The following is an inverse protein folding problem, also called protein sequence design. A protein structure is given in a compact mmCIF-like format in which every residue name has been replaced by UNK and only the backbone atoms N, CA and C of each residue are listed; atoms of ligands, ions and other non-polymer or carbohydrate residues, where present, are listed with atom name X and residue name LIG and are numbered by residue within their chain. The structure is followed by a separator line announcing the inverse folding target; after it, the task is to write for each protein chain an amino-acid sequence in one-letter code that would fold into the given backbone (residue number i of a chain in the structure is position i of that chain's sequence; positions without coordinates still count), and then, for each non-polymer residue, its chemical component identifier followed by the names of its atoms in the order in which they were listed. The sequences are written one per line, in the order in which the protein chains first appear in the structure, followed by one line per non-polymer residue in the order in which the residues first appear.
data_IF_158312054998
#
_entry.id   IF_158312054998
#
_cell.length_a   1.000
_cell.length_b   1.000
_cell.length_c   1.000
_cell.angle_alpha   90.00
_cell.angle_beta   90.00
_cell.angle_gamma   90.00
#
_symmetry.space_group_name_H-M   'P 1'
#
loop_
_entity.id
_entity.type
_entity.pdbx_description
1 polymer ?
#
# COMPACT_ATOMS: atom_id res chain seq x y z
N UNK A 1 -17.22 9.67 25.06
CA UNK A 1 -16.21 9.88 24.90
C UNK A 1 -16.23 10.92 23.27
N UNK A 2 -15.10 11.74 23.22
CA UNK A 2 -15.07 12.68 22.42
C UNK A 2 -14.15 11.62 21.18
N UNK A 3 -14.91 11.60 20.19
CA UNK A 3 -14.54 10.94 19.10
C UNK A 3 -12.63 11.19 18.29
N UNK A 4 -12.39 11.08 18.31
CA UNK A 4 -10.75 11.59 18.06
C UNK A 4 -11.02 11.89 16.31
N UNK A 5 -12.13 11.48 15.53
CA UNK A 5 -11.83 11.35 14.04
C UNK A 5 -13.05 12.27 14.00
N UNK A 6 -13.10 13.01 12.88
CA UNK A 6 -14.06 13.74 12.18
C UNK A 6 -15.09 13.13 11.44
N UNK A 7 -16.52 13.27 11.70
CA UNK A 7 -17.62 12.81 11.45
C UNK A 7 -17.14 13.26 9.29
N UNK A 8 -17.92 12.11 8.90
CA UNK A 8 -18.05 11.99 7.49
C UNK A 8 -19.03 13.62 6.73
N UNK A 9 -19.79 14.09 7.59
CA UNK A 9 -20.48 15.08 7.13
C UNK A 9 -19.33 16.48 7.92
N UNK A 10 -18.41 16.22 8.69
CA UNK A 10 -17.04 17.33 8.73
C UNK A 10 -16.30 17.74 7.47
N UNK A 11 -16.34 16.36 6.78
CA UNK A 11 -15.51 16.98 5.23
C UNK A 11 -16.02 17.88 4.50
N UNK A 12 -14.84 18.51 3.71
CA UNK A 12 -13.69 18.39 3.77
C UNK A 12 -13.16 19.55 5.19
N UNK A 13 -12.08 18.58 6.23
CA UNK A 13 -11.53 19.75 6.69
C UNK A 13 -10.53 21.02 6.00
N UNK A 14 -9.87 20.60 5.18
CA UNK A 14 -9.30 22.15 4.48
C UNK A 14 -10.36 22.47 3.34
N UNK A 15 -10.81 23.36 3.54
CA UNK A 15 -12.13 24.25 2.90
C UNK A 15 -12.18 24.61 1.53
N UNK A 16 -10.52 24.86 1.16
CA UNK A 16 -9.90 25.10 -0.12
C UNK A 16 -9.40 23.74 -0.56
N UNK A 17 -9.35 23.25 0.05
CA UNK A 17 -9.53 21.64 -1.27
C UNK A 17 -10.57 20.78 -2.02
N UNK A 18 -10.41 19.96 -2.05
CA UNK A 18 -10.95 18.95 -2.99
C UNK A 18 -12.22 18.20 -1.94
N UNK A 19 -13.67 18.68 -2.64
CA UNK A 19 -14.56 17.66 -1.96
C UNK A 19 -14.11 16.24 -1.04
N UNK A 20 -14.62 16.43 0.25
CA UNK A 20 -14.39 15.32 1.10
C UNK A 20 -13.05 14.83 1.68
N UNK A 21 -12.04 15.87 1.64
CA UNK A 21 -10.61 15.85 1.93
C UNK A 21 -10.63 16.05 3.37
N UNK A 22 -9.51 14.87 4.09
CA UNK A 22 -8.78 14.88 5.97
C UNK A 22 -7.71 15.71 5.48
N UNK A 23 -7.58 16.51 4.79
CA UNK A 23 -6.07 17.36 4.81
C UNK A 23 -5.72 18.04 5.91
N UNK A 24 -4.83 17.72 6.52
CA UNK A 24 -4.76 18.48 7.95
C UNK A 24 -4.78 17.83 8.93
N UNK A 25 -5.58 16.66 8.71
CA UNK A 25 -6.15 16.15 9.91
C UNK A 25 -4.86 15.61 11.00
N UNK A 26 -3.51 15.52 10.59
CA UNK A 26 -1.81 14.84 11.51
C UNK A 26 -1.18 16.12 10.93
N UNK A 27 -1.57 17.38 10.67
CA UNK A 27 -1.24 18.30 10.60
C UNK A 27 -0.37 18.65 8.92
N UNK A 28 0.09 19.99 8.71
CA UNK A 28 0.45 20.06 7.31
C UNK A 28 1.48 19.62 6.55
N UNK A 29 1.92 18.52 7.26
CA UNK A 29 3.53 17.92 6.36
C UNK A 29 3.06 16.40 6.59
N UNK A 30 1.71 16.00 6.79
CA UNK A 30 1.75 14.55 6.61
C UNK A 30 1.70 13.74 5.39
N UNK A 31 2.42 12.64 4.92
CA UNK A 31 2.56 12.29 4.40
C UNK A 31 1.81 10.64 4.34
N UNK A 32 1.64 10.12 4.95
CA UNK A 32 0.78 8.61 5.62
C UNK A 32 -0.57 8.67 6.15
N UNK A 33 -1.11 9.50 5.86
CA UNK A 33 -2.73 9.53 5.94
C UNK A 33 -3.10 8.57 7.18
N UNK A 34 -4.04 7.76 6.72
CA UNK A 34 -4.77 6.83 7.71
C UNK A 34 -3.23 5.81 7.94
N UNK A 35 -2.34 5.89 7.71
CA UNK A 35 -1.50 4.60 8.25
C UNK A 35 -0.95 5.47 10.02
N UNK A 36 -1.47 6.62 10.15
CA UNK A 36 -1.31 7.21 11.14
C UNK A 36 -2.31 6.38 12.81
N UNK A 37 -3.22 5.92 12.14
CA UNK A 37 -3.75 4.96 13.16
C UNK A 37 -3.36 3.87 13.41
N UNK A 38 -2.06 3.55 12.61
CA UNK A 38 -1.07 2.41 13.38
C UNK A 38 0.02 2.60 14.56
N UNK A 39 -0.51 2.87 15.72
CA UNK A 39 0.21 3.51 16.76
C UNK A 39 1.09 2.13 17.44
N UNK A 40 2.11 2.76 17.87
CA UNK A 40 2.75 1.53 18.80
C UNK A 40 2.31 0.70 20.10
N UNK A 41 1.26 1.83 20.48
CA UNK A 41 0.33 0.66 21.20
C UNK A 41 -0.87 0.26 21.05
N UNK A 42 -0.87 0.38 19.33
CA UNK A 42 -2.53 0.03 18.91
C UNK A 42 -1.71 -2.01 18.07
N UNK A 43 -0.62 -1.55 17.47
CA UNK A 43 0.20 -2.86 16.79
C UNK A 43 0.46 -3.81 18.58
N UNK A 44 1.24 -3.50 19.38
CA UNK A 44 1.79 -4.01 20.27
C UNK A 44 0.12 -4.69 21.00
N UNK A 45 -0.78 -4.13 21.34
CA UNK A 45 -2.34 -4.88 21.42
C UNK A 45 -2.62 -5.69 20.77
N UNK A 46 -3.22 -5.52 19.34
CA UNK A 46 -2.97 -6.58 18.32
C UNK A 46 -2.53 -7.75 18.45
N UNK A 47 -0.83 -7.14 18.68
CA UNK A 47 -0.02 -8.76 18.75
C UNK A 47 -0.09 -9.64 20.21
N UNK A 48 -0.10 -9.29 21.08
CA UNK A 48 -0.62 -9.56 21.80
C UNK A 48 -1.95 -10.19 22.11
N UNK A 49 -2.86 -9.90 21.67
CA UNK A 49 -4.08 -10.35 21.70
C UNK A 49 -4.66 -11.32 20.65
N UNK A 50 -4.20 -11.10 19.62
CA UNK A 50 -4.35 -12.38 18.51
C UNK A 50 -3.17 -12.95 18.40
N UNK A 51 -1.67 -12.98 18.29
CA UNK A 51 -0.91 -13.78 18.52
C UNK A 51 -0.77 -14.73 19.51
N UNK A 52 -1.86 -16.38 19.25
CA UNK A 52 -2.11 -17.33 20.02
C UNK A 52 -1.59 -18.23 20.05
N UNK A 53 -1.15 -18.45 18.47
CA UNK A 53 -1.38 -20.31 18.37
C UNK A 53 0.47 -20.01 17.08
N UNK A 54 0.79 -19.11 16.55
CA UNK A 54 1.64 -18.99 16.27
C UNK A 54 1.75 -19.64 14.60
N UNK A 55 0.46 -19.88 14.23
CA UNK A 55 -0.05 -20.13 12.89
C UNK A 55 -0.02 -18.86 12.17
N UNK A 56 0.32 -19.14 10.65
CA UNK A 56 0.97 -18.00 9.79
C UNK A 56 0.41 -18.69 8.31
N UNK A 57 -0.54 -18.12 7.83
CA UNK A 57 -1.13 -18.01 6.57
C UNK A 57 -0.74 -16.70 5.83
N UNK A 58 -0.32 -17.23 4.00
CA UNK A 58 0.22 -16.31 3.62
C UNK A 58 -0.78 -15.92 2.75
N UNK A 59 -1.12 -14.48 2.71
CA UNK A 59 -2.49 -14.04 1.46
C UNK A 59 -1.48 -13.02 0.64
N UNK A 60 -0.42 -13.29 0.46
CA UNK A 60 0.25 -13.17 -1.14
C UNK A 60 -0.09 -14.11 -1.72
N UNK A 61 -0.73 -13.49 -3.34
CA UNK A 61 -0.70 -14.32 -4.47
C UNK A 61 0.58 -14.58 -4.71
N UNK A 62 0.31 -15.45 -6.32
CA UNK A 62 1.12 -15.90 -6.71
C UNK A 62 1.95 -14.19 -7.66
N UNK A 63 3.28 -14.37 -8.23
CA UNK A 63 3.43 -12.95 -8.83
C UNK A 63 3.19 -13.76 -10.37
N UNK A 64 2.82 -14.80 -10.68
CA UNK A 64 2.38 -15.03 -11.99
C UNK A 64 0.43 -15.39 -12.08
N UNK A 65 0.14 -15.45 -10.66
CA UNK A 65 -1.28 -15.53 -10.28
C UNK A 65 -2.06 -14.68 -11.48
N UNK A 66 -2.06 -13.42 -11.62
CA UNK A 66 -2.91 -12.73 -12.46
C UNK A 66 -2.94 -12.92 -13.94
N UNK A 67 -3.70 -13.69 -14.33
CA UNK A 67 -3.94 -14.90 -15.88
C UNK A 67 -4.39 -13.63 -17.11
N UNK A 68 -5.32 -12.81 -16.20
CA UNK A 68 -5.48 -10.90 -17.53
C UNK A 68 -5.22 -10.16 -16.80
N UNK A 69 -3.94 -9.79 -16.81
CA UNK A 69 -3.10 -8.05 -16.34
C UNK A 69 -4.59 -7.03 -16.91
N UNK A 70 -5.28 -6.42 -16.13
CA UNK A 70 -6.53 -5.68 -16.43
C UNK A 70 -5.41 -4.22 -16.32
N UNK A 71 -5.95 -3.53 -17.66
CA UNK A 71 -5.52 -2.15 -17.81
C UNK A 71 -3.89 -1.73 -18.39
N UNK A 72 -3.66 -3.25 -19.04
CA UNK A 72 -2.71 -3.44 -20.13
C UNK A 72 -0.88 -3.51 -19.22
N UNK A 73 -1.11 -4.06 -18.03
CA UNK A 73 -0.07 -3.89 -17.10
C UNK A 73 1.09 -4.83 -17.65
N UNK A 74 2.22 -4.40 -17.27
CA UNK A 74 3.32 -5.36 -17.43
C UNK A 74 3.03 -7.04 -16.30
N UNK A 75 3.19 -7.93 -16.61
CA UNK A 75 3.04 -8.99 -16.06
C UNK A 75 4.35 -9.56 -15.30
N UNK A 76 4.93 -10.43 -14.33
CA UNK A 76 5.97 -11.26 -14.26
C UNK A 76 6.79 -11.76 -15.51
N UNK A 77 8.05 -10.47 -15.48
CA UNK A 77 9.20 -11.02 -16.57
C UNK A 77 10.43 -12.11 -15.39
N UNK A 78 10.93 -12.89 -15.28
CA UNK A 78 11.69 -13.86 -14.75
C UNK A 78 12.83 -14.16 -15.61
N UNK A 79 14.27 -13.67 -15.10
CA UNK A 79 15.74 -14.13 -16.30
C UNK A 79 16.46 -14.89 -15.24
N UNK A 80 16.35 -16.12 -15.39
CA UNK A 80 17.65 -16.86 -14.27
C UNK A 80 18.96 -17.32 -15.32
N UNK A 81 20.22 -16.49 -14.44
CA UNK A 81 21.16 -16.49 -15.07
C UNK A 81 21.92 -17.59 -14.42
N UNK A 82 22.36 -18.36 -15.48
CA UNK A 82 23.24 -18.75 -14.53
C UNK A 82 24.66 -19.20 -15.28
N UNK A 83 25.64 -18.96 -14.65
CA UNK A 83 27.44 -18.33 -13.63
C UNK A 83 28.14 -18.91 -14.35
N UNK A 84 27.54 -21.08 -14.49
CA UNK A 84 28.35 -21.74 -15.06
C UNK A 84 29.32 -21.61 -16.57
N UNK A 85 30.46 -21.84 -16.51
CA UNK A 85 31.34 -22.71 -16.06
C UNK A 85 32.36 -21.66 -14.79
N UNK A 86 32.02 -20.80 -14.54
CA UNK A 86 32.89 -19.97 -13.65
C UNK A 86 32.31 -20.16 -12.18
N UNK A 87 31.19 -20.20 -12.14
CA UNK A 87 31.03 -20.64 -11.00
C UNK A 87 29.84 -21.45 -11.10
N UNK A 88 29.58 -22.24 -9.68
CA UNK A 88 28.35 -23.09 -9.50
C UNK A 88 27.35 -22.16 -8.83
N UNK A 89 26.12 -21.33 -9.63
CA UNK A 89 25.92 -20.38 -8.98
C UNK A 89 24.72 -19.63 -10.08
N UNK A 90 23.55 -19.28 -9.71
CA UNK A 90 22.40 -18.71 -10.10
C UNK A 90 21.84 -17.34 -9.53
N UNK A 91 21.86 -16.18 -10.41
CA UNK A 91 21.38 -14.98 -10.18
C UNK A 91 20.06 -14.51 -10.92
N UNK A 92 19.04 -14.12 -10.24
CA UNK A 92 18.29 -13.69 -11.08
C UNK A 92 18.02 -12.20 -11.04
N UNK A 93 16.85 -12.07 -12.48
CA UNK A 93 16.33 -10.54 -12.41
C UNK A 93 14.78 -10.67 -12.21
N UNK A 94 14.29 -10.15 -12.09
CA UNK A 94 13.02 -9.90 -11.97
C UNK A 94 12.21 -8.34 -12.56
N UNK A 95 11.42 -8.41 -13.12
CA UNK A 95 10.95 -7.41 -13.69
C UNK A 95 9.15 -7.22 -13.85
N UNK A 96 8.23 -6.59 -13.20
CA UNK A 96 7.33 -6.28 -12.75
C UNK A 96 6.55 -5.15 -12.78
N UNK A 97 4.97 -5.35 -13.24
CA UNK A 97 4.16 -3.98 -12.61
C UNK A 97 3.92 -4.19 -11.35
N UNK A 98 4.17 -2.86 -10.06
CA UNK A 98 3.62 -3.42 -8.80
C UNK A 98 2.81 -3.53 -8.51
N UNK A 99 1.74 -3.02 -9.57
CA UNK A 99 0.10 -3.86 -9.20
C UNK A 99 -0.07 -4.59 -10.03
N UNK A 100 0.57 -5.99 -10.26
CA UNK A 100 0.56 -7.11 -10.94
C UNK A 100 -0.10 -8.32 -10.32
N UNK A 101 0.07 -8.35 -8.19
CA UNK A 101 -0.32 -9.59 -7.83
C UNK A 101 -0.41 -8.55 -6.83
N UNK A 102 -0.57 -9.31 -5.53
CA UNK A 102 -1.16 -9.10 -4.27
C UNK A 102 -0.16 -7.41 -4.37
N UNK A 103 -1.22 -6.02 -3.61
CA UNK A 103 -0.45 -5.18 -3.77
C UNK A 103 -0.96 -4.04 -2.47
N UNK A 104 -0.13 -3.05 -2.74
CA UNK A 104 -0.51 -1.80 -1.75
C UNK A 104 -0.42 -0.57 -3.12
N UNK A 105 -1.55 0.14 -2.89
CA UNK A 105 -1.74 1.13 -3.61
C UNK A 105 -1.28 2.58 -2.76
N UNK A 106 -0.25 2.94 -2.66
CA UNK A 106 -0.06 4.51 -2.41
C UNK A 106 -0.84 5.28 -2.25
N UNK A 107 -0.90 6.40 -1.97
CA UNK A 107 -2.07 7.63 -1.83
C UNK A 107 -1.82 8.34 -3.18
N UNK A 108 -0.37 7.71 -3.91
CA UNK A 108 0.03 8.87 -5.73
C UNK A 108 -0.64 7.74 -6.51
N UNK A 109 -1.18 6.51 -5.97
CA UNK A 109 -1.39 5.35 -7.41
C UNK A 109 -2.88 6.16 -7.98
N UNK A 110 -3.61 6.58 -7.54
CA UNK A 110 -4.70 7.01 -8.29
C UNK A 110 -5.29 8.53 -7.86
N UNK A 111 -5.60 9.58 -8.57
CA UNK A 111 -5.55 10.41 -8.18
C UNK A 111 -6.90 11.07 -7.95
N UNK A 112 -7.55 12.32 -7.19
CA UNK A 112 -8.77 12.80 -7.61
C UNK A 112 -8.92 13.21 -9.04
N UNK A 113 -9.37 12.57 -9.80
CA UNK A 113 -9.48 13.12 -11.20
C UNK A 113 -10.19 14.35 -11.52
N UNK A 114 -10.95 14.61 -10.64
CA UNK A 114 -12.01 15.85 -11.41
C UNK A 114 -11.09 16.92 -11.16
N UNK A 115 -10.09 17.01 -9.96
CA UNK A 115 -9.62 18.10 -9.14
C UNK A 115 -8.11 18.14 -9.39
N UNK A 116 -7.85 16.81 -10.22
CA UNK A 116 -5.93 16.69 -10.68
C UNK A 116 -5.53 16.42 -9.68
N UNK A 117 -5.47 16.25 -8.21
CA UNK A 117 -4.79 15.93 -7.14
C UNK A 117 -4.70 14.69 -6.36
N UNK A 118 -3.68 14.26 -6.29
CA UNK A 118 -3.26 13.18 -5.05
C UNK A 118 -3.08 13.49 -3.60
N UNK A 119 -3.35 12.50 -2.68
CA UNK A 119 -2.60 13.20 -1.55
C UNK A 119 -1.72 14.15 -1.90
N UNK A 120 -0.59 15.12 -1.65
CA UNK A 120 0.11 15.83 -1.30
C UNK A 120 1.13 15.51 -0.58
N UNK A 121 2.18 15.41 -1.23
CA UNK A 121 3.87 15.46 -0.51
C UNK A 121 3.72 17.18 -0.83
#
# INVERSE_FOLDING_TARGET
MNSVWPDFADLPLKKDGPRGNAWGLWGPDDQIGTLNYLTEEVVARAAGEEIKLGKRISLNWTLTGSSYPTLTRKTLDLKIINKAPLKIAHDDEWSFNSQCSSQWDGFRHYAYQKAQVSLQA
#
